data_IF_560483645860
#
_entry.id   IF_560483645860
#
_cell.length_a   1.000
_cell.length_b   1.000
_cell.length_c   1.000
_cell.angle_alpha   90.00
_cell.angle_beta   90.00
_cell.angle_gamma   90.00
#
_symmetry.space_group_name_H-M   'P 1'
#
loop_
_entity.id
_entity.type
_entity.pdbx_description
1 polymer ?
#
# COMPACT_ATOMS: atom_id res chain seq x y z
N UNK A 1 -13.45 -18.02 24.01
CA UNK A 1 -14.81 -18.20 22.73
C UNK A 1 -14.23 -17.30 21.37
N UNK A 2 -13.95 -18.68 20.39
CA UNK A 2 -13.21 -19.23 19.26
C UNK A 2 -14.05 -17.96 18.22
N UNK A 3 -13.11 -16.58 18.00
CA UNK A 3 -13.80 -16.33 16.56
C UNK A 3 -14.12 -16.95 15.49
N UNK A 4 -15.19 -17.24 15.13
CA UNK A 4 -15.51 -18.04 13.97
C UNK A 4 -14.72 -17.01 12.65
N UNK A 5 -13.86 -16.98 12.23
CA UNK A 5 -13.39 -16.32 11.22
C UNK A 5 -14.37 -17.65 9.69
N UNK A 6 -15.54 -16.38 9.66
CA UNK A 6 -16.18 -16.39 8.23
C UNK A 6 -15.60 -16.52 7.12
N UNK A 7 -14.44 -17.83 6.92
CA UNK A 7 -14.28 -18.52 5.99
C UNK A 7 -14.95 -18.73 4.92
N UNK A 8 -15.41 -17.90 3.76
CA UNK A 8 -16.30 -18.09 3.27
C UNK A 8 -15.45 -19.23 2.10
N UNK A 9 -15.37 -20.50 2.10
CA UNK A 9 -14.94 -21.38 1.09
C UNK A 9 -15.59 -20.40 -0.68
N UNK A 10 -14.98 -20.11 -1.18
CA UNK A 10 -16.41 -19.92 -2.63
C UNK A 10 -15.90 -21.31 -3.41
N UNK A 11 -16.73 -22.12 -3.57
CA UNK A 11 -16.76 -22.91 -4.36
C UNK A 11 -16.84 -22.62 -6.02
N UNK A 12 -17.04 -21.04 -6.55
CA UNK A 12 -17.53 -20.74 -7.20
C UNK A 12 -16.97 -19.62 -7.42
N UNK A 13 -16.73 -18.83 -8.63
CA UNK A 13 -17.01 -16.82 -8.50
C UNK A 13 -18.12 -16.85 -8.57
N UNK A 14 -18.08 -15.61 -7.38
CA UNK A 14 -19.60 -14.93 -7.80
C UNK A 14 -19.65 -14.18 -9.35
N UNK A 15 -20.88 -14.16 -9.52
CA UNK A 15 -21.38 -13.48 -10.46
C UNK A 15 -21.16 -11.96 -10.39
N UNK A 16 -22.26 -11.42 -9.13
CA UNK A 16 -21.82 -10.18 -8.60
C UNK A 16 -20.22 -9.89 -8.81
N UNK A 17 -19.84 -8.59 -9.72
CA UNK A 17 -18.98 -7.69 -9.27
C UNK A 17 -18.78 -7.08 -8.14
N UNK A 18 -19.77 -6.82 -7.41
CA UNK A 18 -19.68 -6.28 -5.65
C UNK A 18 -19.15 -7.40 -4.60
N UNK A 19 -19.29 -8.26 -4.75
CA UNK A 19 -19.32 -9.92 -4.34
C UNK A 19 -17.46 -10.54 -4.98
N UNK A 20 -17.59 -10.06 -6.22
CA UNK A 20 -15.91 -10.69 -6.34
C UNK A 20 -14.78 -9.08 -5.74
N UNK A 21 -15.22 -8.20 -5.76
CA UNK A 21 -14.57 -7.31 -5.03
C UNK A 21 -14.63 -7.47 -3.83
N UNK A 22 -15.31 -7.99 -2.87
CA UNK A 22 -14.96 -8.05 -1.96
C UNK A 22 -14.49 -9.28 -1.42
N UNK A 23 -14.30 -10.25 -2.32
CA UNK A 23 -13.45 -11.34 -1.73
C UNK A 23 -11.68 -11.01 -2.46
N UNK A 24 -11.41 -9.85 -3.22
CA UNK A 24 -10.26 -9.55 -3.58
C UNK A 24 -10.32 -9.95 -4.93
N UNK A 25 -11.41 -10.50 -5.64
CA UNK A 25 -10.94 -10.66 -7.02
C UNK A 25 -11.44 -9.22 -8.18
N UNK A 26 -10.88 -9.31 -8.90
CA UNK A 26 -10.86 -8.03 -10.23
C UNK A 26 -10.70 -9.30 -11.81
N UNK A 27 -11.37 -8.75 -12.35
CA UNK A 27 -11.55 -8.93 -13.62
C UNK A 27 -10.39 -8.27 -14.49
N UNK A 28 -9.49 -8.95 -14.89
CA UNK A 28 -8.34 -7.69 -15.74
C UNK A 28 -8.66 -7.59 -17.28
N UNK A 29 -7.78 -6.82 -18.10
CA UNK A 29 -7.99 -6.50 -19.10
C UNK A 29 -7.69 -7.01 -20.27
N UNK A 30 -7.42 -8.46 -19.56
CA UNK A 30 -7.03 -9.27 -20.58
C UNK A 30 -8.73 -10.31 -20.25
N UNK A 31 -9.38 -10.82 -21.40
CA UNK A 31 -10.80 -11.37 -21.14
C UNK A 31 -10.91 -12.57 -20.56
N UNK A 32 -11.35 -12.67 -19.54
CA UNK A 32 -11.33 -14.56 -19.02
C UNK A 32 -10.78 -14.44 -18.17
N UNK A 33 -9.53 -13.94 -18.17
CA UNK A 33 -8.41 -13.40 -17.12
C UNK A 33 -8.78 -12.71 -15.55
N UNK A 34 -8.49 -13.62 -14.60
CA UNK A 34 -8.57 -12.49 -13.25
C UNK A 34 -7.36 -12.08 -12.64
N UNK A 35 -7.38 -11.29 -11.32
CA UNK A 35 -6.81 -11.09 -10.22
C UNK A 35 -7.17 -10.99 -8.90
N UNK A 36 -6.37 -12.06 -8.07
CA UNK A 36 -6.66 -12.42 -6.91
C UNK A 36 -5.49 -11.31 -5.62
N UNK A 37 -6.11 -10.36 -5.15
CA UNK A 37 -5.44 -9.74 -4.02
C UNK A 37 -5.16 -10.31 -3.07
N UNK A 38 -4.51 -10.37 -2.23
CA UNK A 38 -4.25 -11.43 -1.08
C UNK A 38 -3.95 -9.78 0.31
N UNK A 39 -4.92 -9.64 1.37
CA UNK A 39 -4.64 -9.09 2.33
C UNK A 39 -3.49 -9.63 3.08
N UNK A 40 -2.69 -8.60 3.04
CA UNK A 40 -1.17 -8.83 4.20
C UNK A 40 -1.07 -7.64 5.27
N UNK A 41 -1.83 -7.85 6.36
CA UNK A 41 -2.22 -6.88 7.37
C UNK A 41 -0.70 -6.40 7.53
N UNK A 42 -0.04 -5.51 7.52
CA UNK A 42 0.99 -4.44 8.33
C UNK A 42 2.05 -4.83 7.48
N UNK A 43 1.68 -5.51 6.12
CA UNK A 43 2.61 -6.05 5.37
C UNK A 43 3.69 -7.01 6.18
N UNK A 44 3.20 -7.96 7.21
CA UNK A 44 3.78 -8.43 7.79
C UNK A 44 3.06 -10.22 7.74
N UNK A 45 4.53 -10.99 7.35
CA UNK A 45 4.41 -12.44 6.98
C UNK A 45 5.02 -13.24 8.11
N UNK A 46 4.78 -13.97 8.32
CA UNK A 46 5.61 -15.36 8.69
C UNK A 46 6.64 -15.99 7.42
N UNK A 47 7.33 -16.90 8.03
CA UNK A 47 8.34 -17.17 7.33
C UNK A 47 7.55 -18.52 6.70
N UNK A 48 6.41 -19.33 7.23
CA UNK A 48 5.95 -20.22 6.74
C UNK A 48 4.93 -19.62 5.19
N UNK A 49 4.48 -18.15 5.66
CA UNK A 49 3.51 -17.84 4.49
C UNK A 49 4.37 -17.04 3.21
N UNK A 50 5.64 -16.36 3.74
CA UNK A 50 6.39 -16.90 2.76
C UNK A 50 6.89 -17.80 1.91
N UNK A 51 7.21 -18.99 2.40
CA UNK A 51 7.00 -20.32 1.74
C UNK A 51 5.69 -20.30 0.60
N UNK A 52 4.95 -20.75 1.75
CA UNK A 52 3.54 -20.93 1.02
C UNK A 52 3.68 -19.67 -0.01
N UNK A 53 3.82 -18.53 -0.38
CA UNK A 53 2.90 -18.39 -1.09
C UNK A 53 3.93 -17.87 -2.58
N UNK A 54 4.99 -18.16 -1.79
CA UNK A 54 6.42 -18.66 -3.23
C UNK A 54 5.73 -19.86 -3.98
N UNK A 55 5.47 -21.01 -3.26
CA UNK A 55 4.94 -22.15 -3.85
C UNK A 55 3.56 -22.01 -4.52
N UNK A 56 2.77 -21.16 -3.71
CA UNK A 56 1.54 -20.98 -4.41
C UNK A 56 1.54 -20.56 -6.05
N UNK A 57 2.22 -19.29 -5.89
CA UNK A 57 3.26 -17.89 -7.12
C UNK A 57 3.17 -19.75 -8.42
N UNK A 58 4.44 -20.17 -7.96
CA UNK A 58 4.97 -21.12 -8.85
C UNK A 58 3.79 -22.03 -9.43
N UNK A 59 3.18 -22.54 -8.51
CA UNK A 59 1.83 -23.25 -9.16
C UNK A 59 0.53 -22.73 -9.88
N UNK A 60 0.27 -21.94 -9.44
CA UNK A 60 -0.70 -20.56 -10.39
C UNK A 60 -0.54 -19.72 -11.12
N UNK A 61 0.97 -18.99 -11.14
CA UNK A 61 0.94 -17.92 -12.18
C UNK A 61 2.02 -17.86 -12.76
N UNK A 62 2.77 -19.33 -12.69
CA UNK A 62 4.35 -19.23 -13.01
C UNK A 62 4.60 -17.75 -14.11
N UNK A 63 3.76 -17.81 -15.10
CA UNK A 63 3.97 -16.82 -16.40
C UNK A 63 4.14 -15.69 -15.71
N UNK A 64 3.40 -15.28 -14.85
CA UNK A 64 3.41 -13.75 -14.46
C UNK A 64 4.10 -13.30 -13.20
N UNK A 65 4.31 -12.07 -12.87
CA UNK A 65 5.05 -11.89 -11.30
C UNK A 65 3.79 -11.66 -10.46
N UNK A 66 4.53 -12.40 -9.37
CA UNK A 66 3.71 -11.94 -8.22
C UNK A 66 3.77 -10.29 -7.85
N UNK A 67 3.10 -9.80 -7.65
CA UNK A 67 2.49 -8.14 -7.98
C UNK A 67 2.38 -7.75 -6.78
N UNK A 68 3.66 -7.04 -5.81
CA UNK A 68 3.44 -6.69 -4.50
C UNK A 68 2.68 -4.64 -4.92
N UNK A 69 2.04 -4.85 -3.66
CA UNK A 69 1.59 -3.35 -3.84
C UNK A 69 1.49 -2.30 -3.28
N UNK A 70 0.75 -0.69 -3.44
CA UNK A 70 1.89 -0.12 -2.65
C UNK A 70 0.70 0.01 -1.35
N UNK A 71 0.02 -0.88 -1.26
CA UNK A 71 -0.72 -0.96 0.51
C UNK A 71 0.23 -2.34 0.89
N UNK A 72 0.98 -2.87 0.31
CA UNK A 72 1.89 -3.97 1.09
C UNK A 72 0.90 -5.32 0.62
N UNK A 73 -0.09 -5.14 -0.14
CA UNK A 73 -0.61 -6.61 -0.48
C UNK A 73 0.10 -6.96 -1.38
N UNK A 74 -0.30 -8.55 -2.01
CA UNK A 74 -0.29 -9.47 -2.83
C UNK A 74 -1.15 -9.23 -3.80
N UNK A 75 -0.86 -9.56 -5.19
CA UNK A 75 -1.60 -9.88 -6.35
C UNK A 75 -1.04 -10.89 -6.99
N UNK A 76 -2.25 -11.82 -7.37
CA UNK A 76 -2.10 -13.09 -8.52
C UNK A 76 -2.84 -12.63 -9.78
N UNK A 77 -1.80 -12.72 -10.44
CA UNK A 77 -2.18 -12.54 -11.97
C UNK A 77 -2.86 -13.32 -13.17
N UNK A 78 -3.72 -13.46 -13.84
CA UNK A 78 -4.00 -14.50 -15.07
C UNK A 78 -4.55 -15.78 -14.12
N UNK A 79 -5.29 -15.41 -13.34
CA UNK A 79 -6.30 -16.62 -13.14
C UNK A 79 -7.31 -16.84 -13.90
N UNK A 80 -7.80 -18.15 -14.14
CA UNK A 80 -8.65 -18.39 -14.59
C UNK A 80 -9.80 -18.95 -13.15
N UNK A 81 -11.24 -18.72 -14.09
CA UNK A 81 -12.66 -19.32 -12.67
C UNK A 81 -12.14 -20.38 -12.08
N UNK A 82 -11.09 -21.14 -12.89
CA UNK A 82 -11.03 -22.69 -12.10
C UNK A 82 -10.33 -22.92 -11.38
N UNK A 83 -8.84 -21.82 -11.74
CA UNK A 83 -7.71 -22.01 -10.56
C UNK A 83 -8.11 -20.85 -9.20
N UNK A 84 -8.71 -19.62 -9.37
CA UNK A 84 -9.39 -18.76 -8.50
C UNK A 84 -9.81 -19.77 -6.73
N UNK A 85 -10.83 -20.64 -6.79
CA UNK A 85 -11.58 -21.21 -6.03
C UNK A 85 -10.38 -21.76 -5.29
N UNK A 86 -9.00 -22.45 -5.95
CA UNK A 86 -8.21 -23.58 -5.43
C UNK A 86 -7.27 -22.62 -4.75
N UNK A 87 -6.33 -21.60 -5.19
CA UNK A 87 -5.76 -20.84 -4.88
C UNK A 87 -6.09 -19.85 -3.35
N UNK A 88 -7.70 -19.89 -3.53
CA UNK A 88 -8.51 -18.96 -2.44
C UNK A 88 -8.00 -20.74 -1.28
N UNK A 89 -8.47 -21.61 -1.70
CA UNK A 89 -8.26 -22.99 -0.41
C UNK A 89 -7.15 -22.46 0.27
N UNK A 90 -6.33 -22.79 -0.66
CA UNK A 90 -4.72 -23.03 -0.12
C UNK A 90 -4.14 -21.25 0.60
N UNK A 91 -4.71 -20.47 0.22
CA UNK A 91 -4.18 -18.94 1.35
C UNK A 91 -5.09 -18.98 1.96
N UNK A 92 -6.26 -19.96 2.48
CA UNK A 92 -7.08 -19.94 3.77
C UNK A 92 -6.45 -20.93 4.53
N UNK A 93 -5.59 -22.02 3.66
CA UNK A 93 -4.83 -23.24 4.31
C UNK A 93 -3.16 -22.08 5.38
N UNK A 94 -3.01 -21.20 4.88
CA UNK A 94 -1.54 -20.90 4.84
C UNK A 94 -2.32 -19.38 5.95
N UNK A 95 -3.53 -19.59 6.43
CA UNK A 95 -3.91 -18.30 7.16
C UNK A 95 -4.01 -16.74 6.79
N UNK A 96 -4.22 -16.68 5.81
CA UNK A 96 -4.16 -15.44 4.78
C UNK A 96 -5.64 -15.49 4.22
N UNK A 97 -5.97 -13.93 3.90
CA UNK A 97 -7.12 -14.10 3.57
C UNK A 97 -7.40 -12.43 2.28
N UNK A 98 -8.37 -12.99 1.53
CA UNK A 98 -8.55 -12.40 0.28
C UNK A 98 -9.40 -10.58 0.33
N UNK A 99 -10.33 -11.17 2.14
CA UNK A 99 -11.71 -10.38 2.18
C UNK A 99 -11.29 -9.03 2.79
N UNK A 100 -12.02 -8.38 1.67
CA UNK A 100 -11.75 -6.52 2.26
C UNK A 100 -10.93 -6.19 1.35
N UNK A 101 -9.89 -7.40 0.54
CA UNK A 101 -8.81 -6.28 0.08
C UNK A 101 -9.21 -5.84 -1.19
N UNK A 102 -10.16 -5.66 -1.50
CA UNK A 102 -10.94 -4.91 -2.33
C UNK A 102 -12.27 -4.33 -2.52
N UNK A 103 -12.61 -2.98 -3.45
CA UNK A 103 -13.90 -2.70 -3.09
C UNK A 103 -13.91 -1.19 -2.21
N UNK A 104 -15.29 -1.06 -2.15
CA UNK A 104 -15.50 0.24 -1.02
C UNK A 104 -15.46 -0.30 0.41
N UNK A 105 -14.52 -0.70 1.39
CA UNK A 105 -14.29 -1.49 2.12
C UNK A 105 -12.97 -0.80 2.90
N UNK A 106 -13.22 -1.21 4.06
CA UNK A 106 -11.98 -1.14 4.98
C UNK A 106 -10.88 -1.65 4.35
N UNK A 107 -10.00 -0.92 3.63
CA UNK A 107 -8.52 -1.54 3.06
C UNK A 107 -7.88 -1.86 4.14
N UNK A 108 -6.48 -2.79 3.47
CA UNK A 108 -5.57 -2.82 4.21
C UNK A 108 -4.92 -2.08 5.04
N UNK A 109 -4.49 -2.16 6.46
CA UNK A 109 -4.18 -1.64 7.43
C UNK A 109 -2.25 -1.68 7.49
N UNK A 110 -2.25 -0.50 6.82
CA UNK A 110 -0.22 -0.67 6.55
C UNK A 110 0.38 0.37 7.89
N UNK A 111 1.18 -1.03 7.76
CA UNK A 111 2.57 -0.16 8.98
C UNK A 111 3.52 0.07 8.17
N UNK A 112 4.62 0.86 9.20
CA UNK A 112 5.78 1.12 8.57
C UNK A 112 6.42 -0.13 8.60
N UNK A 113 7.50 -0.27 7.71
CA UNK A 113 8.63 -1.65 7.39
C UNK A 113 9.17 -1.70 9.21
N UNK A 114 9.94 -0.76 9.65
CA UNK A 114 10.42 -0.56 10.52
C UNK A 114 10.00 -1.14 11.84
N UNK A 115 8.60 -1.24 11.66
CA UNK A 115 7.78 -1.54 12.90
C UNK A 115 8.76 -2.78 13.92
N UNK A 116 8.77 -2.53 15.18
CA UNK A 116 9.51 -3.36 16.32
C UNK A 116 10.55 -3.73 15.77
N UNK A 117 11.42 -3.30 14.57
CA UNK A 117 12.55 -4.15 14.07
C UNK A 117 13.69 -3.28 14.21
N UNK A 118 13.32 -1.41 14.04
CA UNK A 118 14.07 -0.20 13.99
C UNK A 118 14.53 -0.11 15.86
N UNK A 119 15.93 0.33 15.83
CA UNK A 119 16.22 0.70 16.95
C UNK A 119 15.40 1.67 17.82
N UNK A 120 14.93 1.24 18.96
CA UNK A 120 13.67 2.27 19.90
C UNK A 120 12.18 2.28 19.17
N UNK A 121 12.01 1.47 18.37
CA UNK A 121 10.59 1.78 17.55
C UNK A 121 9.82 0.64 18.34
N UNK A 122 8.50 1.04 18.88
CA UNK A 122 7.14 0.29 19.66
C UNK A 122 6.92 -0.78 18.45
N UNK A 123 6.39 -2.11 18.36
CA UNK A 123 5.88 -3.09 18.28
C UNK A 123 4.16 -2.45 17.75
N UNK A 124 3.80 -2.49 16.93
CA UNK A 124 2.22 -2.01 16.45
C UNK A 124 1.57 -3.41 16.24
N UNK A 125 2.05 -4.58 15.51
CA UNK A 125 1.45 -5.75 15.30
C UNK A 125 0.49 -5.72 15.86
N UNK A 126 0.26 -5.82 17.21
CA UNK A 126 -0.52 -6.80 17.88
C UNK A 126 -1.68 -5.53 18.65
N UNK A 127 -1.60 -4.15 18.21
CA UNK A 127 -2.85 -2.98 18.29
C UNK A 127 -3.38 -3.16 16.62
N UNK A 128 -2.68 -3.49 15.68
CA UNK A 128 -3.43 -3.11 14.44
C UNK A 128 -3.84 -4.49 13.94
N UNK A 129 -4.07 -5.67 14.29
CA UNK A 129 -4.32 -6.61 14.74
C UNK A 129 -5.56 -6.64 15.43
N UNK A 130 -5.55 -5.90 16.45
CA UNK A 130 -6.85 -6.04 17.35
C UNK A 130 -7.77 -5.17 16.82
N UNK A 131 -7.22 -3.90 16.21
CA UNK A 131 -8.44 -2.77 15.80
C UNK A 131 -8.84 -3.42 14.44
N UNK A 132 -7.86 -4.38 13.70
CA UNK A 132 -8.42 -4.15 12.34
C UNK A 132 -9.77 -5.59 12.87
N UNK A 133 -9.70 -6.86 13.50
CA UNK A 133 -10.64 -7.43 14.38
C UNK A 133 -11.67 -6.47 14.75
N UNK A 134 -11.68 -5.30 15.51
CA UNK A 134 -12.50 -4.52 16.08
C UNK A 134 -14.02 -3.66 14.82
N UNK A 135 -12.85 -3.18 13.75
CA UNK A 135 -13.52 -2.70 12.87
C UNK A 135 -14.30 -3.35 11.98
N UNK A 136 -13.43 -4.56 11.38
CA UNK A 136 -14.24 -5.89 11.09
C UNK A 136 -15.76 -5.85 11.42
N UNK A 137 -15.83 -5.93 12.78
CA UNK A 137 -16.97 -6.15 13.18
C UNK A 137 -18.49 -5.26 13.30
N UNK A 138 -18.13 -3.73 12.57
CA UNK A 138 -19.23 -2.89 12.09
C UNK A 138 -19.67 -3.44 10.93
N UNK A 139 -21.01 -3.62 10.81
CA UNK A 139 -21.75 -3.69 9.89
C UNK A 139 -21.71 -3.29 8.91
N UNK A 140 -21.39 -1.96 8.64
CA UNK A 140 -21.36 -1.00 7.32
C UNK A 140 -19.72 -1.09 6.90
N UNK A 141 -18.69 -1.65 7.28
CA UNK A 141 -17.63 -1.85 6.80
C UNK A 141 -17.67 -2.70 5.49
N UNK A 142 -18.12 -3.34 4.84
CA UNK A 142 -17.82 -3.95 4.00
C UNK A 142 -18.96 -2.90 2.83
N UNK A 143 -19.32 -2.01 2.91
CA UNK A 143 -20.70 -1.52 2.37
C UNK A 143 -20.25 0.45 2.56
N UNK A 144 -18.82 0.69 2.41
CA UNK A 144 -18.68 2.50 2.85
C UNK A 144 -19.11 2.58 1.72
N UNK A 145 -18.90 4.16 1.09
CA UNK A 145 -18.74 5.15 0.56
C UNK A 145 -18.02 4.86 -0.85
N UNK A 146 -16.87 4.63 -0.05
CA UNK A 146 -15.60 4.69 -1.07
C UNK A 146 -14.38 3.51 -0.30
N UNK A 147 -13.93 2.92 -0.57
CA UNK A 147 -12.51 2.59 0.26
C UNK A 147 -11.84 3.27 1.10
N UNK A 148 -11.79 3.04 2.12
CA UNK A 148 -10.74 3.37 3.55
C UNK A 148 -9.88 2.90 3.43
N UNK A 149 -8.94 3.77 4.23
CA UNK A 149 -7.27 3.65 3.96
C UNK A 149 -7.19 3.68 5.53
N UNK A 150 -6.14 3.11 6.29
CA UNK A 150 -5.65 3.28 7.77
C UNK A 150 -4.27 3.02 7.57
N UNK A 151 -3.42 4.24 8.00
CA UNK A 151 -2.11 3.67 7.63
C UNK A 151 -0.86 3.57 9.61
N UNK A 152 -0.02 3.00 9.92
CA UNK A 152 0.72 3.61 10.84
C UNK A 152 2.11 3.33 10.95
N UNK A 153 2.56 4.65 11.37
CA UNK A 153 4.01 4.63 11.75
C UNK A 153 4.30 4.51 13.19
N UNK A 154 5.78 3.49 13.29
CA UNK A 154 6.10 3.31 14.39
C UNK A 154 7.48 4.23 15.23
N UNK A 155 7.42 5.73 14.54
CA UNK A 155 8.22 6.87 14.42
C UNK A 155 7.70 8.04 13.85
N UNK A 156 8.56 9.28 14.28
CA UNK A 156 8.32 10.67 13.90
C UNK A 156 8.48 10.29 11.63
N UNK A 157 9.70 9.71 11.10
CA UNK A 157 9.85 9.25 10.06
C UNK A 157 8.53 9.13 9.03
N UNK A 158 7.38 8.90 9.88
CA UNK A 158 5.90 8.60 9.11
C UNK A 158 5.93 7.84 7.54
N UNK A 159 6.65 6.91 7.35
CA UNK A 159 7.01 6.10 6.83
C UNK A 159 6.14 5.39 5.99
N UNK A 160 4.87 5.05 6.97
CA UNK A 160 3.24 4.35 6.56
C UNK A 160 2.75 5.52 5.75
N UNK A 161 2.93 6.80 5.27
CA UNK A 161 2.50 7.83 4.53
C UNK A 161 1.41 8.18 5.34
N UNK A 162 0.98 8.49 6.60
CA UNK A 162 0.19 8.52 6.77
C UNK A 162 -0.87 10.49 6.32
N UNK A 163 -0.24 11.17 5.75
CA UNK A 163 -1.08 12.19 4.78
C UNK A 163 -2.06 11.78 3.77
N UNK A 164 -1.48 11.07 3.31
CA UNK A 164 -2.68 10.42 1.78
C UNK A 164 -2.83 9.14 2.58
N UNK A 165 -3.39 9.18 3.57
CA UNK A 165 -4.99 7.71 4.14
C UNK A 165 -5.80 8.55 4.53
N UNK A 166 -7.23 7.96 4.70
CA UNK A 166 -8.14 8.70 5.25
C UNK A 166 -8.07 8.72 6.32
N UNK A 167 -6.92 7.72 7.48
CA UNK A 167 -6.74 8.10 8.73
C UNK A 167 -5.65 7.50 8.53
N UNK A 168 -4.39 8.29 9.61
CA UNK A 168 -3.21 7.74 9.49
C UNK A 168 -2.96 7.69 11.39
N UNK A 169 -2.01 7.18 11.90
CA UNK A 169 -1.23 6.83 13.36
C UNK A 169 -0.01 7.21 13.39
N UNK A 170 1.18 7.96 13.29
CA UNK A 170 2.07 8.17 14.31
C UNK A 170 2.44 7.83 15.69
N UNK A 171 2.98 6.92 15.82
CA UNK A 171 2.86 6.08 17.64
C UNK A 171 4.40 7.12 17.79
N UNK A 172 4.83 7.70 18.61
CA UNK A 172 6.09 8.02 18.92
C UNK A 172 6.12 7.12 20.70
N UNK A 173 7.91 6.83 20.86
CA UNK A 173 8.09 6.73 22.34
C UNK A 173 9.25 7.92 22.78
N UNK A 174 8.41 7.98 23.60
CA UNK A 174 9.12 9.73 24.35
C UNK A 174 9.78 8.89 25.77
N UNK A 175 10.99 8.47 26.28
CA UNK A 175 11.17 7.50 27.61
C UNK A 175 10.18 6.57 27.69
N UNK A 176 9.55 6.20 28.86
CA UNK A 176 8.68 5.52 29.10
C UNK A 176 7.17 5.49 28.69
N UNK A 177 6.63 6.65 27.96
CA UNK A 177 5.32 6.89 27.42
C UNK A 177 5.04 6.58 26.11
N UNK A 178 4.48 6.04 25.43
CA UNK A 178 3.53 6.22 24.31
C UNK A 178 2.67 7.00 23.92
N UNK A 179 3.15 7.79 22.96
CA UNK A 179 2.11 8.92 22.77
C UNK A 179 1.79 8.63 20.93
N UNK A 180 0.70 9.04 21.03
CA UNK A 180 0.04 9.27 19.07
C UNK A 180 -0.80 10.18 18.29
N UNK A 181 -0.42 10.68 17.31
CA UNK A 181 -0.75 11.71 16.42
C UNK A 181 -1.45 10.75 15.63
N UNK A 182 -2.78 11.69 15.27
CA UNK A 182 -3.28 11.14 14.52
C UNK A 182 -3.36 12.03 13.17
N UNK A 183 -3.67 11.67 12.09
CA UNK A 183 -3.66 12.64 10.62
C UNK A 183 -4.97 11.73 10.01
N UNK A 184 -5.92 12.66 8.99
CA UNK A 184 -7.31 11.94 8.77
C UNK A 184 -7.42 12.95 7.31
N UNK A 185 -8.20 12.34 6.72
CA UNK A 185 -8.91 13.19 5.52
C UNK A 185 -7.79 13.99 4.24
N UNK A 186 -6.71 12.32 4.43
CA UNK A 186 -5.42 12.69 3.04
C UNK A 186 -6.10 11.54 1.75
N UNK A 187 -5.57 11.88 0.73
CA UNK A 187 -6.21 10.99 -0.23
C UNK A 187 -5.43 11.14 -1.65
N UNK A 188 -4.81 9.80 -2.46
CA UNK A 188 -4.37 10.16 -3.85
C UNK A 188 -5.41 9.83 -4.98
N UNK A 189 -5.43 10.26 -5.74
CA UNK A 189 -6.18 10.35 -6.89
C UNK A 189 -6.36 11.20 -7.51
N UNK A 190 -7.40 11.66 -8.49
CA UNK A 190 -7.45 12.50 -9.51
C UNK A 190 -7.89 13.88 -8.94
N UNK A 191 -7.76 13.96 -7.56
CA UNK A 191 -7.96 15.35 -7.19
C UNK A 191 -7.45 14.71 -5.72
N UNK A 192 -5.85 15.06 -5.91
CA UNK A 192 -5.27 14.82 -4.52
C UNK A 192 -5.36 15.75 -3.62
N UNK A 193 -5.32 15.42 -2.07
CA UNK A 193 -5.09 16.11 -1.28
C UNK A 193 -4.10 15.56 -0.05
N UNK A 194 -3.26 16.43 0.50
CA UNK A 194 -2.76 15.78 1.97
C UNK A 194 -4.30 15.87 2.90
N UNK A 195 -3.62 14.73 3.97
CA UNK A 195 -4.32 15.44 5.38
C UNK A 195 -4.27 16.19 6.03
N UNK A 196 -5.00 16.55 7.53
CA UNK A 196 -4.88 17.47 8.43
C UNK A 196 -4.66 16.71 9.56
N UNK A 197 -3.74 17.53 10.70
CA UNK A 197 -3.64 16.79 11.99
C UNK A 197 -4.88 16.71 12.15
N UNK A 198 -5.35 15.90 12.69
CA UNK A 198 -6.48 15.58 13.58
C UNK A 198 -6.74 15.62 15.00
N UNK A 199 -5.17 15.28 15.79
CA UNK A 199 -5.18 15.15 17.41
C UNK A 199 -3.75 14.44 17.33
N UNK A 200 -3.39 15.56 18.86
CA UNK A 200 -1.77 15.13 18.67
C UNK A 200 -2.32 14.80 20.37
N UNK A 201 -0.93 13.96 21.08
CA UNK A 201 -1.37 13.28 22.85
C UNK A 201 -1.77 12.82 23.34
N UNK A 202 -2.48 11.41 22.22
CA UNK A 202 -3.79 10.43 22.08
C UNK A 202 -2.83 9.30 22.71
N UNK A 203 -3.47 8.73 23.55
CA UNK A 203 -2.69 7.29 24.19
C UNK A 203 -3.13 6.58 23.24
N UNK A 204 -2.42 4.89 23.58
CA UNK A 204 -2.68 4.34 21.99
C UNK A 204 -4.41 3.12 22.23
N UNK A 205 -4.90 3.84 23.88
CA UNK A 205 -6.31 3.23 24.06
C UNK A 205 -7.41 4.09 23.40
N UNK A 206 -7.35 5.71 22.74
CA UNK A 206 -7.83 6.52 22.11
C UNK A 206 -8.17 5.79 20.71
N UNK A 207 -6.97 5.07 20.02
CA UNK A 207 -7.08 4.50 18.88
C UNK A 207 -8.12 4.18 17.96
N UNK A 208 -9.28 2.78 18.81
CA UNK A 208 -10.29 2.47 18.51
C UNK A 208 -11.60 3.21 18.41
N UNK A 209 -11.43 3.95 19.50
CA UNK A 209 -12.69 5.17 19.19
C UNK A 209 -12.63 6.16 18.01
N UNK A 210 -11.42 6.76 18.33
CA UNK A 210 -11.14 7.56 16.75
C UNK A 210 -11.69 7.03 15.49
N UNK A 211 -10.68 5.47 15.49
CA UNK A 211 -10.79 4.92 14.02
C UNK A 211 -11.91 4.72 13.49
N UNK A 212 -13.22 4.08 14.74
CA UNK A 212 -14.60 3.78 14.55
C UNK A 212 -15.09 5.40 14.36
N UNK A 213 -15.27 6.21 14.61
CA UNK A 213 -15.66 7.62 15.03
C UNK A 213 -15.37 7.98 12.94
N UNK A 214 -14.32 8.01 12.62
CA UNK A 214 -13.47 8.23 11.06
C UNK A 214 -14.59 8.11 10.15
N UNK A 215 -14.61 6.10 10.31
CA UNK A 215 -15.69 5.46 9.70
C UNK A 215 -17.18 5.60 9.48
N UNK A 216 -17.64 5.73 10.96
CA UNK A 216 -19.14 6.16 11.18
C UNK A 216 -18.89 7.59 10.58
N UNK A 217 -18.35 8.64 10.44
CA UNK A 217 -18.52 10.49 10.01
C UNK A 217 -18.07 9.54 8.21
N UNK A 218 -17.30 9.23 7.41
CA UNK A 218 -17.66 8.57 6.59
C UNK A 218 -18.82 7.90 6.09
N UNK A 219 -19.20 6.83 6.56
CA UNK A 219 -20.42 6.26 5.96
C UNK A 219 -21.74 6.91 6.36
N UNK A 220 -21.34 8.02 7.43
CA UNK A 220 -22.76 9.20 7.42
C UNK A 220 -23.27 10.14 6.19
N UNK A 221 -21.43 10.78 6.10
CA UNK A 221 -21.82 11.76 5.29
C UNK A 221 -20.42 11.81 3.60
N UNK A 222 -20.36 10.59 3.69
CA UNK A 222 -19.70 10.25 2.39
C UNK A 222 -20.64 10.25 1.35
N UNK A 223 -20.29 10.78 -0.09
CA UNK A 223 -21.26 11.04 -1.54
C UNK A 223 -21.16 9.50 -2.19
N UNK A 224 -22.35 9.11 -1.86
CA UNK A 224 -22.26 7.57 -1.85
C UNK A 224 -23.20 7.79 -3.86
N UNK A 225 -23.46 8.61 -4.22
CA UNK A 225 -23.89 9.39 -6.11
C UNK A 225 -23.03 9.26 -6.18
N UNK A 226 -22.03 10.35 -5.98
CA UNK A 226 -20.87 10.82 -6.94
C UNK A 226 -19.30 10.33 -6.36
N UNK A 227 -19.43 9.45 -7.12
CA UNK A 227 -17.79 7.93 -6.62
C UNK A 227 -16.94 8.78 -6.94
N UNK A 228 -16.69 9.95 -7.53
CA UNK A 228 -15.17 10.93 -7.86
C UNK A 228 -15.28 12.23 -6.64
N UNK A 229 -16.53 12.02 -5.95
CA UNK A 229 -16.37 12.66 -4.55
C UNK A 229 -16.80 12.11 -3.55
N UNK A 230 -16.61 10.88 -3.63
CA UNK A 230 -17.12 9.64 -2.15
C UNK A 230 -15.86 9.26 -1.05
N UNK A 231 -14.72 10.07 -1.09
CA UNK A 231 -13.31 9.79 -0.30
C UNK A 231 -14.13 11.04 0.99
N UNK A 232 -13.25 10.17 2.00
CA UNK A 232 -13.17 10.94 3.52
C UNK A 232 -13.02 12.76 3.16
N UNK A 233 -11.60 12.40 2.62
CA UNK A 233 -11.23 13.83 2.36
C UNK A 233 -12.44 14.81 1.66
N UNK A 234 -13.30 14.14 0.77
CA UNK A 234 -14.81 15.22 0.39
C UNK A 234 -15.39 15.82 1.17
N UNK A 235 -15.78 14.60 2.58
CA UNK A 235 -16.76 15.11 3.70
C UNK A 235 -16.02 16.58 3.98
N UNK A 236 -14.63 16.24 4.63
CA UNK A 236 -14.00 17.61 4.78
C UNK A 236 -13.98 18.96 3.92
N UNK A 237 -13.42 18.39 3.10
CA UNK A 237 -14.04 19.64 1.48
C UNK A 237 -15.20 20.81 1.86
N UNK A 238 -16.46 19.44 1.58
CA UNK A 238 -17.32 20.27 2.07
C UNK A 238 -18.16 21.04 3.15
N UNK A 239 -17.28 20.66 4.17
CA UNK A 239 -17.99 21.19 5.69
C UNK A 239 -16.87 21.96 5.75
N UNK A 240 -15.43 22.13 5.27
CA UNK A 240 -14.21 22.59 6.02
C UNK A 240 -13.80 22.09 7.42
N UNK A 241 -12.62 22.74 7.86
CA UNK A 241 -11.78 21.32 8.35
C UNK A 241 -12.43 21.34 10.12
N UNK A 242 -12.79 22.72 10.27
CA UNK A 242 -13.32 22.89 11.61
C UNK A 242 -14.48 21.87 12.18
N UNK A 243 -15.55 22.23 11.29
CA UNK A 243 -16.70 21.10 10.69
C UNK A 243 -16.43 19.68 11.30
N UNK A 244 -15.37 19.42 10.33
CA UNK A 244 -14.96 18.40 9.62
C UNK A 244 -14.50 17.78 10.98
N UNK A 245 -13.48 18.32 12.39
CA UNK A 245 -12.77 17.60 13.20
C UNK A 245 -14.25 17.77 14.10
N UNK A 246 -15.25 18.78 14.33
CA UNK A 246 -16.36 18.44 15.47
C UNK A 246 -17.03 17.14 15.09
N UNK A 247 -17.54 17.00 14.03
CA UNK A 247 -17.91 15.51 13.32
C UNK A 247 -17.30 14.92 13.75
N UNK A 248 -15.70 14.43 13.90
CA UNK A 248 -14.92 13.42 14.33
C UNK A 248 -15.25 13.04 15.92
N UNK A 249 -15.21 14.60 16.83
CA UNK A 249 -15.26 14.81 17.94
C UNK A 249 -16.49 13.99 18.67
N UNK A 250 -17.64 14.67 18.03
CA UNK A 250 -18.73 14.31 18.46
C UNK A 250 -19.36 12.64 18.07
N UNK A 251 -18.76 12.44 17.65
CA UNK A 251 -18.37 10.55 16.68
C UNK A 251 -17.76 9.88 17.71
N UNK A 252 -16.67 10.40 18.09
CA UNK A 252 -15.84 9.86 19.22
C UNK A 252 -16.28 9.71 20.23
N UNK A 253 -16.85 10.67 20.85
CA UNK A 253 -17.33 10.86 22.47
C UNK A 253 -18.31 9.68 22.30
N UNK A 254 -19.58 9.62 21.68
CA UNK A 254 -20.60 8.07 21.29
C UNK A 254 -19.87 6.60 21.21
N UNK A 255 -18.88 6.82 20.13
CA UNK A 255 -18.19 5.45 20.42
C UNK A 255 -17.14 4.83 21.62
N UNK A 256 -16.79 5.85 22.86
CA UNK A 256 -16.49 5.76 23.53
C UNK A 256 -17.46 5.44 24.94
N UNK A 257 -19.07 5.92 24.60
CA UNK A 257 -20.00 5.56 26.03
C UNK A 257 -19.95 4.06 25.08
N UNK A 258 -20.23 3.46 23.97
CA UNK A 258 -20.12 1.79 23.31
C UNK A 258 -19.10 1.26 24.16
N UNK A 259 -17.77 1.93 24.94
CA UNK A 259 -17.09 1.33 25.48
C UNK A 259 -16.48 0.41 24.40
N UNK A 260 -15.58 1.02 23.40
CA UNK A 260 -15.38 0.32 22.52
C UNK A 260 -13.64 -0.85 23.30
N UNK A 261 -13.13 -2.22 22.68
CA UNK A 261 -12.46 -2.84 23.44
C UNK A 261 -10.91 -2.34 23.31
N UNK A 262 -10.59 -2.66 24.60
CA UNK A 262 -8.97 -2.49 25.54
C UNK A 262 -8.32 -2.76 24.26
N UNK A 263 -7.31 -2.36 23.90
CA UNK A 263 -6.23 -2.35 23.19
C UNK A 263 -4.88 -3.56 23.77
N UNK A 264 -4.37 -4.03 23.19
CA UNK A 264 -3.25 -4.59 24.05
C UNK A 264 -2.32 -3.28 24.00
N UNK A 265 -1.43 -3.38 24.95
CA UNK A 265 -0.42 -3.12 24.95
C UNK A 265 0.85 -3.21 24.16
N UNK A 266 1.21 -1.74 23.64
CA UNK A 266 2.04 -1.30 22.50
C UNK A 266 3.13 -1.64 23.35
N UNK A 267 4.49 -2.87 22.73
CA UNK A 267 6.06 -3.44 23.45
C UNK A 267 6.77 -2.75 22.58
N UNK A 268 7.86 -2.33 23.27
CA UNK A 268 9.00 -2.20 22.68
C UNK A 268 9.64 -3.05 23.00
N UNK A 269 10.56 -3.88 21.94
CA UNK A 269 11.15 -5.07 21.84
C UNK A 269 12.70 -4.89 21.90
N UNK A 270 13.21 -5.46 23.38
CA UNK A 270 14.81 -5.18 23.67
C UNK A 270 15.58 -5.67 22.38
N UNK A 271 14.81 -6.71 21.50
CA UNK A 271 15.38 -7.26 20.36
C UNK A 271 16.12 -5.95 19.22
N UNK A 272 16.93 -6.24 19.03
CA UNK A 272 17.82 -5.87 17.80
C UNK A 272 17.96 -5.78 16.26
N UNK A 273 17.19 -5.51 15.65
CA UNK A 273 17.35 -5.97 14.62
C UNK A 273 18.02 -5.04 14.02
N UNK A 274 18.98 -4.89 12.35
CA UNK A 274 19.56 -4.02 11.80
C UNK A 274 18.95 -3.80 10.78
N UNK A 275 18.79 -3.24 9.91
CA UNK A 275 18.34 -3.33 8.47
C UNK A 275 19.80 -4.06 7.58
N UNK A 276 19.12 -5.00 6.64
CA UNK A 276 19.87 -5.65 5.71
C UNK A 276 20.29 -4.79 4.01
N UNK A 277 19.16 -4.91 3.91
CA UNK A 277 18.89 -3.89 2.19
C UNK A 277 17.29 -3.87 1.95
N UNK A 278 17.14 -3.07 1.18
CA UNK A 278 15.91 -3.11 0.25
C UNK A 278 16.25 -3.76 -0.97
N UNK A 279 15.24 -4.49 -1.26
CA UNK A 279 14.61 -5.06 -2.60
C UNK A 279 13.98 -4.04 -3.03
N UNK A 280 14.12 -3.47 -3.96
CA UNK A 280 13.33 -2.92 -5.94
C UNK A 280 13.05 -3.41 -6.25
N UNK A 281 11.73 -3.82 -6.11
CA UNK A 281 11.13 -4.98 -6.77
C UNK A 281 10.38 -4.25 -8.21
N UNK A 282 11.50 -4.83 -9.17
CA UNK A 282 11.03 -4.66 -10.78
C UNK A 282 9.33 -4.58 -10.91
N UNK A 283 8.65 -3.18 -11.42
CA UNK A 283 7.64 -3.70 -12.28
C UNK A 283 6.54 -3.19 -10.74
N UNK A 284 7.29 -4.19 -9.41
CA UNK A 284 6.19 -4.11 -8.67
C UNK A 284 5.85 -5.70 -8.58
N UNK A 285 6.88 -6.20 -9.15
CA UNK A 285 6.54 -7.92 -9.38
C UNK A 285 7.90 -8.71 -9.34
N UNK A 286 7.62 -9.90 -8.21
CA UNK A 286 8.81 -10.73 -8.34
C UNK A 286 8.36 -12.08 -9.24
N UNK A 287 9.66 -12.76 -10.16
CA UNK A 287 9.53 -14.08 -10.34
C UNK A 287 9.07 -14.99 -9.67
N UNK A 288 9.14 -16.26 -9.96
CA UNK A 288 8.82 -17.56 -8.85
C UNK A 288 10.48 -17.51 -8.45
N UNK A 289 11.76 -17.41 -8.98
CA UNK A 289 13.01 -17.71 -8.67
C UNK A 289 13.43 -16.68 -7.33
N UNK A 290 12.71 -15.48 -7.72
CA UNK A 290 12.84 -14.40 -6.68
C UNK A 290 12.17 -14.47 -5.47
N UNK A 291 10.86 -14.75 -6.03
CA UNK A 291 10.15 -15.36 -4.45
C UNK A 291 10.43 -16.47 -3.89
N UNK A 292 10.93 -17.43 -4.53
CA UNK A 292 11.87 -18.76 -3.74
C UNK A 292 13.25 -18.08 -3.18
N UNK A 293 13.68 -17.25 -3.62
CA UNK A 293 15.16 -16.72 -3.09
C UNK A 293 15.10 -16.09 -1.42
N UNK A 294 13.62 -15.12 -2.04
CA UNK A 294 13.57 -14.26 -0.70
C UNK A 294 12.83 -14.96 0.60
N UNK A 295 12.05 -16.30 0.02
CA UNK A 295 11.71 -17.24 1.33
C UNK A 295 13.32 -17.89 1.86
N UNK A 296 14.06 -18.45 1.14
CA UNK A 296 15.35 -19.05 1.70
C UNK A 296 16.07 -18.20 2.22
N UNK A 297 16.40 -17.23 1.62
CA UNK A 297 16.89 -16.10 2.72
C UNK A 297 16.41 -15.81 4.12
N UNK A 298 14.78 -15.40 4.00
CA UNK A 298 14.24 -15.40 5.25
C UNK A 298 13.93 -16.93 6.42
N UNK A 299 14.55 -18.07 5.66
CA UNK A 299 14.38 -19.13 6.56
C UNK A 299 16.00 -19.41 6.81
N UNK A 300 16.86 -19.76 6.45
CA UNK A 300 18.50 -19.29 6.42
C UNK A 300 18.96 -18.62 6.97
N UNK A 301 18.43 -17.38 7.20
CA UNK A 301 19.48 -16.44 8.05
C UNK A 301 18.76 -15.49 9.03
N UNK A 302 17.38 -16.38 8.77
CA UNK A 302 16.18 -15.64 10.11
C UNK A 302 16.12 -14.14 9.95
N UNK A 303 15.97 -13.65 8.24
CA UNK A 303 15.90 -12.19 8.19
C UNK A 303 13.95 -12.16 8.31
N UNK A 304 13.58 -11.01 8.74
CA UNK A 304 12.27 -10.27 8.58
C UNK A 304 12.23 -9.39 7.45
N UNK A 305 11.44 -10.06 6.40
CA UNK A 305 11.32 -9.36 5.23
C UNK A 305 9.38 -8.71 5.32
N UNK A 306 9.92 -7.20 5.00
CA UNK A 306 8.62 -6.55 5.21
C UNK A 306 8.59 -6.03 3.88
N UNK A 307 7.37 -6.14 2.95
CA UNK A 307 6.79 -5.50 1.64
C UNK A 307 6.65 -3.65 2.34
N UNK A 308 6.94 -3.10 1.64
CA UNK A 308 6.71 -1.34 1.84
C UNK A 308 5.83 -0.69 1.00
N UNK A 309 5.18 0.47 1.06
CA UNK A 309 4.53 1.06 0.88
C UNK A 309 4.62 1.54 -0.73
N UNK A 310 6.17 1.04 -1.24
CA UNK A 310 6.71 1.93 -2.28
C UNK A 310 7.10 0.52 -3.68
N UNK A 311 6.60 -0.84 -3.49
CA UNK A 311 6.80 -1.79 -4.37
C UNK A 311 8.15 -2.23 -3.58
N UNK A 312 8.68 -1.85 -2.64
CA UNK A 312 9.98 -2.44 -2.30
C UNK A 312 9.80 -4.07 -0.77
N UNK A 313 10.86 -4.63 -0.70
CA UNK A 313 10.61 -5.41 0.63
C UNK A 313 11.89 -4.91 1.03
N UNK A 314 11.47 -4.29 2.87
CA UNK A 314 12.96 -4.16 3.46
C UNK A 314 13.45 -5.11 4.45
N UNK A 315 14.43 -5.42 4.22
CA UNK A 315 15.48 -6.79 5.00
C UNK A 315 15.78 -6.28 6.37
N UNK A 316 15.43 -7.17 7.19
CA UNK A 316 16.12 -6.87 9.05
C UNK A 316 16.37 -8.33 9.39
N UNK A 317 17.72 -8.31 10.29
CA UNK A 317 18.33 -9.34 10.62
C UNK A 317 18.91 -9.08 11.74
N UNK A 318 19.03 -9.79 12.93
CA UNK A 318 19.88 -9.96 13.57
C UNK A 318 21.65 -9.88 13.24
N UNK A 319 21.43 -10.95 12.86
CA UNK A 319 23.09 -11.04 12.18
C UNK A 319 22.72 -10.29 10.85
N UNK A 320 23.18 -9.29 10.28
CA UNK A 320 23.11 -8.04 9.29
C UNK A 320 24.15 -8.64 8.58
N UNK A 321 25.05 -8.55 8.89
CA UNK A 321 26.57 -9.37 8.61
C UNK A 321 26.66 -10.57 7.13
N UNK A 322 26.39 -11.63 8.25
CA UNK A 322 25.73 -13.11 7.10
C UNK A 322 24.63 -12.77 6.24
N UNK A 323 23.33 -11.86 6.59
CA UNK A 323 22.11 -11.82 5.88
C UNK A 323 22.89 -10.65 4.42
N UNK A 324 23.53 -9.59 4.85
CA UNK A 324 24.06 -8.74 3.64
C UNK A 324 24.72 -9.85 2.46
N UNK A 325 25.94 -10.39 3.67
CA UNK A 325 26.49 -11.51 2.58
C UNK A 325 25.62 -12.29 1.66
N UNK A 326 24.59 -12.97 1.94
CA UNK A 326 23.33 -13.94 1.14
C UNK A 326 23.17 -13.10 0.03
N UNK A 327 22.52 -11.98 0.54
CA UNK A 327 21.98 -11.04 -0.24
C UNK A 327 23.10 -10.74 -1.67
N UNK A 328 24.33 -10.65 -1.20
CA UNK A 328 25.22 -10.00 -2.37
C UNK A 328 25.88 -11.21 -3.14
N UNK A 329 25.87 -12.58 -2.39
CA UNK A 329 26.46 -13.60 -2.96
C UNK A 329 24.74 -14.06 -3.82
N UNK A 330 23.94 -13.83 -3.82
CA UNK A 330 22.60 -14.90 -4.65
C UNK A 330 22.37 -13.43 -6.00
N UNK A 331 22.83 -13.80 -7.34
CA UNK A 331 22.00 -12.74 -8.45
C UNK A 331 21.22 -12.24 -8.38
N UNK A 332 20.04 -13.30 -7.72
CA UNK A 332 18.51 -12.50 -7.83
C UNK A 332 18.55 -11.55 -6.90
N UNK A 333 19.03 -11.52 -5.60
CA UNK A 333 18.77 -10.99 -4.78
C UNK A 333 19.42 -9.78 -5.20
N UNK A 334 20.62 -9.79 -5.37
CA UNK A 334 21.89 -8.59 -5.50
C UNK A 334 21.25 -7.75 -6.38
N UNK A 335 20.81 -8.53 -7.86
CA UNK A 335 19.66 -7.07 -8.81
C UNK A 335 18.79 -6.72 -8.22
N UNK A 336 18.06 -7.13 -7.25
CA UNK A 336 17.03 -6.34 -6.85
C UNK A 336 17.48 -5.52 -5.37
N UNK A 337 18.47 -5.61 -5.09
CA UNK A 337 19.32 -4.44 -3.74
C UNK A 337 19.91 -3.27 -4.61
N UNK A 338 20.37 -3.65 -5.66
CA UNK A 338 21.17 -2.78 -6.87
C UNK A 338 20.37 -1.45 -7.09
N UNK A 339 19.23 -1.75 -7.89
CA UNK A 339 18.37 -1.11 -8.40
C UNK A 339 18.04 0.32 -7.83
N UNK A 340 17.65 1.05 -9.04
CA UNK A 340 17.35 2.54 -8.90
C UNK A 340 16.18 2.72 -8.49
N UNK A 341 15.27 3.84 -7.26
CA UNK A 341 14.49 3.99 -6.77
C UNK A 341 13.08 4.48 -7.78
N UNK A 342 12.45 4.13 -8.57
CA UNK A 342 11.65 3.70 -9.69
C UNK A 342 10.29 2.67 -9.28
N UNK A 343 9.13 3.68 -9.29
CA UNK A 343 8.46 2.52 -9.08
C UNK A 343 7.05 2.50 -9.60
N UNK A 344 6.74 1.72 -10.67
CA UNK A 344 5.52 1.85 -11.62
C UNK A 344 4.33 0.76 -11.25
N UNK A 345 3.11 1.82 -11.19
CA UNK A 345 1.85 0.75 -11.29
C UNK A 345 1.84 -0.03 -12.18
N UNK A 346 1.31 -1.24 -12.40
CA UNK A 346 0.49 -2.56 -13.12
C UNK A 346 0.39 -1.64 -14.53
N UNK A 347 -0.37 -0.41 -14.68
CA UNK A 347 -0.14 -0.02 -16.11
C UNK A 347 -1.34 -0.69 -16.98
N UNK A 348 -1.03 -0.54 -18.67
CA UNK A 348 -2.05 -1.00 -19.12
C UNK A 348 -1.15 -2.94 -19.72
N UNK A 349 -0.86 -3.36 -18.69
CA UNK A 349 0.18 -4.36 -18.79
C UNK A 349 -1.33 -5.48 -18.14
N UNK A 350 -2.23 -4.87 -16.88
CA UNK A 350 -2.72 -5.59 -16.02
C UNK A 350 -3.89 -4.72 -15.93
N UNK A 351 -3.89 -3.70 -15.91
CA UNK A 351 -5.06 -2.90 -15.30
C UNK A 351 -5.94 -2.36 -16.35
N UNK A 352 -7.05 -3.00 -16.20
CA UNK A 352 -8.28 -2.14 -17.11
C UNK A 352 -8.67 -0.60 -17.16
N UNK A 353 -8.06 0.24 -16.17
CA UNK A 353 -7.89 1.67 -15.87
C UNK A 353 -7.00 2.23 -16.27
N UNK A 354 -5.99 1.61 -16.75
CA UNK A 354 -4.72 2.80 -16.99
C UNK A 354 -4.66 2.79 -18.57
N UNK A 355 -4.41 4.60 -18.68
CA UNK A 355 -4.48 4.89 -19.76
C UNK A 355 -3.07 4.50 -20.63
N UNK A 356 -1.58 4.60 -19.93
CA UNK A 356 -0.47 4.10 -20.50
C UNK A 356 -0.01 2.83 -20.09
N UNK A 357 1.18 2.61 -20.56
CA UNK A 357 2.33 1.34 -20.87
C UNK A 357 3.78 1.75 -19.72
N UNK A 358 2.81 1.70 -18.40
CA UNK A 358 3.88 2.06 -17.40
C UNK A 358 5.03 1.43 -17.41
N UNK A 359 5.07 0.04 -17.58
CA UNK A 359 6.52 -0.65 -17.46
C UNK A 359 7.26 -0.92 -18.30
N UNK A 360 6.70 0.14 -19.65
CA UNK A 360 7.80 0.39 -20.96
C UNK A 360 8.69 1.19 -20.55
N UNK A 361 7.70 2.45 -19.58
CA UNK A 361 8.44 3.53 -19.56
C UNK A 361 9.43 2.91 -18.14
N UNK A 362 8.85 2.41 -17.47
CA UNK A 362 10.12 1.82 -16.02
C UNK A 362 11.55 1.35 -16.50
N UNK A 363 11.13 0.34 -17.52
CA UNK A 363 12.13 -0.46 -18.13
C UNK A 363 13.05 0.38 -18.98
N UNK A 364 12.53 1.35 -19.58
CA UNK A 364 13.65 2.61 -20.50
C UNK A 364 14.29 3.04 -19.29
N UNK A 365 14.01 3.70 -18.14
CA UNK A 365 13.92 4.83 -17.58
C UNK A 365 15.20 3.95 -16.67
N UNK A 366 15.27 2.23 -15.97
CA UNK A 366 16.23 1.98 -15.52
C UNK A 366 17.19 1.45 -16.30
N UNK A 367 17.14 1.36 -17.31
CA UNK A 367 18.33 1.44 -18.40
C UNK A 367 19.08 2.50 -18.96
N UNK A 368 17.83 4.06 -18.99
CA UNK A 368 18.81 5.34 -19.27
C UNK A 368 19.29 5.94 -18.09
N UNK A 369 18.83 5.68 -16.60
CA UNK A 369 18.93 6.69 -15.97
C UNK A 369 19.16 5.54 -14.45
N UNK A 370 20.62 4.59 -14.28
CA UNK A 370 20.38 3.88 -13.47
C UNK A 370 20.66 3.95 -11.95
N UNK A 371 20.62 5.69 -12.02
CA UNK A 371 20.89 6.42 -11.12
C UNK A 371 20.01 7.68 -10.32
N UNK A 372 18.72 7.06 -9.49
CA UNK A 372 18.00 8.44 -9.03
C UNK A 372 18.28 9.60 -8.36
N UNK A 373 20.08 9.51 -7.93
CA UNK A 373 20.67 10.06 -6.95
C UNK A 373 19.61 10.35 -5.56
N UNK A 374 19.03 9.13 -5.13
CA UNK A 374 18.21 8.76 -3.97
C UNK A 374 16.86 9.68 -4.03
N UNK A 375 16.34 9.86 -5.51
CA UNK A 375 14.79 10.79 -5.51
C UNK A 375 14.48 9.59 -5.91
N UNK A 376 12.78 9.91 -5.05
CA UNK A 376 12.08 8.68 -5.57
C UNK A 376 10.81 8.98 -7.11
N UNK A 377 11.22 8.03 -7.54
CA UNK A 377 10.93 8.13 -9.13
C UNK A 377 9.54 7.37 -9.10
N UNK A 378 8.24 8.35 -9.45
CA UNK A 378 6.87 7.14 -9.36
C UNK A 378 6.10 6.91 -10.58
N UNK A 379 5.64 5.92 -10.76
CA UNK A 379 4.99 6.07 -12.60
C UNK A 379 3.23 5.43 -12.34
N UNK A 380 2.48 6.33 -12.66
CA UNK A 380 0.91 5.91 -12.64
C UNK A 380 0.75 6.14 -13.62
N UNK A 381 -0.07 4.86 -14.00
CA UNK A 381 -0.82 5.02 -15.35
C UNK A 381 -2.12 5.44 -15.80
N UNK A 382 -2.37 6.15 -14.90
CA UNK A 382 -3.72 7.39 -14.80
C UNK A 382 -3.74 7.98 -13.78
N UNK A 383 -4.73 8.93 -13.49
CA UNK A 383 -4.72 9.99 -12.54
C UNK A 383 -5.01 9.15 -11.11
N UNK A 384 -5.22 7.88 -10.99
CA UNK A 384 -5.77 7.20 -9.94
C UNK A 384 -4.50 7.43 -9.26
N UNK A 385 -3.50 7.65 -9.41
CA UNK A 385 -1.67 7.92 -8.83
C UNK A 385 -1.55 6.58 -8.08
N UNK A 386 -1.54 5.34 -8.49
CA UNK A 386 -1.57 4.01 -7.64
C UNK A 386 -0.16 3.76 -7.13
N UNK A 387 0.91 4.56 -7.92
CA UNK A 387 1.90 4.62 -7.46
C UNK A 387 2.83 5.59 -6.64
N UNK A 388 1.42 6.42 -6.26
CA UNK A 388 2.09 7.79 -5.57
C UNK A 388 2.90 8.92 -5.86
N UNK A 389 2.22 8.98 -7.36
CA UNK A 389 3.43 9.85 -8.11
C UNK A 389 2.82 11.47 -7.85
N UNK A 390 1.41 11.67 -7.08
CA UNK A 390 1.31 12.72 -6.97
C UNK A 390 1.92 13.83 -5.48
N UNK A 391 2.56 12.36 -4.94
CA UNK A 391 3.65 12.93 -3.67
C UNK A 391 5.23 12.66 -3.76
N UNK A 392 5.80 12.41 -5.18
CA UNK A 392 6.93 12.16 -5.27
C UNK A 392 7.80 13.14 -5.25
N UNK A 393 8.86 12.75 -5.78
CA UNK A 393 10.27 14.06 -5.75
C UNK A 393 10.40 14.03 -7.39
N UNK A 394 10.02 12.78 -8.28
CA UNK A 394 9.31 13.06 -9.28
C UNK A 394 7.69 11.82 -10.12
N UNK A 395 7.01 12.75 -10.19
CA UNK A 395 5.95 12.11 -10.48
C UNK A 395 5.54 11.82 -11.62
N UNK A 396 4.97 10.74 -12.14
CA UNK A 396 4.75 10.59 -13.81
C UNK A 396 2.92 10.12 -13.64
N UNK A 397 2.38 10.74 -14.36
CA UNK A 397 0.89 10.78 -14.03
C UNK A 397 0.25 10.09 -15.53
N UNK A 398 -0.07 9.14 -15.73
CA UNK A 398 -0.55 8.80 -17.57
C UNK A 398 -1.90 9.71 -18.34
N UNK A 399 -2.02 9.83 -18.96
CA UNK A 399 -2.82 11.31 -19.89
C UNK A 399 -2.59 10.73 -21.56
N UNK A 400 -3.24 10.71 -21.90
CA UNK A 400 -3.62 10.18 -23.30
C UNK A 400 -3.91 12.06 -24.16
N UNK A 401 -3.12 12.27 -25.33
CA UNK A 401 -3.44 13.47 -26.27
C UNK A 401 -3.86 12.64 -27.43
N UNK A 402 -5.05 13.25 -28.92
CA UNK A 402 -4.53 13.09 -30.08
C UNK A 402 -3.25 14.12 -30.16
N UNK A 403 -2.41 13.99 -31.67
CA UNK A 403 -1.88 14.55 -31.90
C UNK A 403 -2.54 15.14 -33.58
N UNK A 404 -1.83 15.93 -34.24
CA UNK A 404 -2.38 16.87 -35.12
C UNK A 404 -3.07 15.80 -35.98
N UNK A 405 -2.67 14.25 -36.27
CA UNK A 405 -3.41 13.57 -37.49
C UNK A 405 -4.92 12.73 -36.70
N UNK A 406 -4.91 13.05 -35.25
CA UNK A 406 -6.04 12.63 -34.81
C UNK A 406 -5.51 10.85 -33.71
N UNK A 407 -3.94 10.70 -33.97
CA UNK A 407 -3.89 9.27 -33.68
C UNK A 407 -4.11 9.50 -32.02
N UNK A 408 -3.60 8.42 -31.62
CA UNK A 408 -3.48 8.55 -29.95
C UNK A 408 -2.35 8.48 -29.51
N UNK A 409 -1.49 9.58 -28.77
CA UNK A 409 -0.62 9.45 -28.48
C UNK A 409 -0.56 9.38 -26.96
N UNK A 410 0.31 8.39 -26.49
CA UNK A 410 0.36 7.53 -24.48
C UNK A 410 1.58 9.02 -24.12
N UNK A 411 1.33 9.57 -23.18
CA UNK A 411 1.94 10.58 -22.44
C UNK A 411 2.22 10.47 -20.61
N UNK A 412 2.65 11.54 -20.14
CA UNK A 412 2.80 11.69 -19.09
C UNK A 412 2.00 13.48 -18.59
N UNK A 413 1.58 13.80 -17.86
CA UNK A 413 1.74 15.03 -16.97
C UNK A 413 2.85 14.70 -15.79
N UNK A 414 3.53 15.47 -15.83
CA UNK A 414 5.16 15.11 -14.85
C UNK A 414 5.02 16.28 -14.33
N UNK A 415 4.93 15.72 -12.46
CA UNK A 415 4.89 16.91 -11.43
C UNK A 415 5.91 16.41 -10.26
N UNK A 416 6.70 17.44 -9.91
CA UNK A 416 7.79 17.39 -9.25
C UNK A 416 7.75 18.28 -7.77
N UNK A 417 8.91 17.74 -6.83
CA UNK A 417 8.68 18.52 -5.63
C UNK A 417 7.50 18.13 -4.39
N UNK A 418 7.32 16.98 -4.73
CA UNK A 418 6.58 16.19 -3.88
C UNK A 418 7.17 15.57 -2.46
N UNK A 419 6.65 15.67 -1.75
CA UNK A 419 7.02 14.99 -0.26
C UNK A 419 6.70 14.17 0.60
N UNK A 420 7.02 12.97 0.61
CA UNK A 420 6.52 11.92 1.70
C UNK A 420 6.73 11.96 3.40
N UNK A 421 6.09 11.17 3.96
CA UNK A 421 6.65 11.00 5.66
C UNK A 421 6.35 12.09 6.33
N UNK A 422 7.16 12.88 6.60
CA UNK A 422 7.51 13.86 7.66
C UNK A 422 7.06 14.72 6.28
N UNK A 423 7.48 14.83 5.87
CA UNK A 423 7.86 16.26 4.02
C UNK A 423 6.53 16.24 3.65
N UNK A 424 5.28 15.30 3.93
CA UNK A 424 4.63 15.06 2.99
C UNK A 424 3.78 16.44 2.43
N UNK A 425 3.71 16.67 0.88
CA UNK A 425 3.48 17.81 0.10
C UNK A 425 2.98 16.66 -0.71
N UNK A 426 2.05 17.50 -1.40
CA UNK A 426 1.47 17.55 -3.26
C UNK A 426 2.96 18.02 -3.70
N UNK A 427 3.26 17.17 -5.10
CA UNK A 427 4.15 17.64 -5.95
C UNK A 427 3.14 18.63 -7.26
N UNK A 428 4.13 19.59 -7.54
CA UNK A 428 3.50 20.46 -8.52
C UNK A 428 3.51 20.07 -9.95
N UNK A 429 2.87 20.57 -10.85
CA UNK A 429 3.10 20.63 -12.34
C UNK A 429 4.41 21.18 -12.57
N UNK A 430 5.05 20.38 -13.38
CA UNK A 430 6.26 21.08 -14.06
C UNK A 430 5.39 20.32 -15.64
N UNK A 431 5.26 19.73 -15.85
CA UNK A 431 5.05 19.83 -17.85
C UNK A 431 2.99 19.06 -17.60
N UNK A 432 2.56 19.81 -18.98
CA UNK A 432 1.33 18.90 -18.51
C UNK A 432 0.97 17.72 -19.62
N UNK A 433 1.75 17.87 -20.72
CA UNK A 433 2.03 16.87 -21.48
C UNK A 433 3.48 16.56 -21.70
N UNK A 434 3.96 14.84 -21.76
CA UNK A 434 4.88 14.88 -22.01
C UNK A 434 5.01 13.38 -22.93
N UNK A 435 5.28 13.02 -24.12
CA UNK A 435 5.18 11.63 -24.96
C UNK A 435 5.87 10.78 -24.03
N UNK A 436 5.81 9.62 -23.80
CA UNK A 436 6.02 8.38 -23.35
C UNK A 436 7.49 7.89 -23.83
N UNK A 437 7.88 8.01 -25.00
CA UNK A 437 8.98 8.26 -25.79
C UNK A 437 10.19 9.01 -25.22
N UNK A 438 9.81 10.05 -24.88
CA UNK A 438 10.16 11.77 -24.50
C UNK A 438 10.79 11.44 -22.73
N UNK A 439 10.05 10.52 -21.90
CA UNK A 439 10.16 10.86 -21.01
C UNK A 439 11.57 10.03 -20.34
N UNK A 440 12.42 9.34 -20.32
CA UNK A 440 13.65 9.17 -20.00
C UNK A 440 14.56 10.17 -20.38
N UNK A 441 14.83 10.77 -21.34
CA UNK A 441 15.83 12.02 -21.45
C UNK A 441 15.02 13.39 -20.21
N UNK A 442 13.96 13.70 -20.42
CA UNK A 442 13.52 14.56 -19.70
C UNK A 442 13.93 14.27 -18.73
N UNK A 443 13.20 13.09 -17.24
CA UNK A 443 13.98 12.67 -16.20
C UNK A 443 14.91 12.97 -15.64
N UNK A 444 16.48 12.34 -16.81
CA UNK A 444 17.54 12.26 -16.70
C UNK A 444 17.74 13.71 -16.67
N UNK A 445 17.46 14.51 -17.56
CA UNK A 445 17.45 16.72 -17.56
C UNK A 445 16.92 16.59 -15.89
N UNK A 446 15.82 16.35 -15.65
CA UNK A 446 15.41 17.01 -14.22
C UNK A 446 16.17 16.35 -12.98
N UNK A 447 17.02 15.19 -13.33
CA UNK A 447 17.54 14.41 -12.45
C UNK A 447 19.45 15.63 -12.09
N UNK A 448 19.53 15.89 -13.42
CA UNK A 448 20.63 16.25 -13.77
C UNK A 448 20.66 17.84 -12.92
N UNK A 449 19.57 18.55 -13.60
CA UNK A 449 19.36 20.26 -13.27
C UNK A 449 19.18 20.64 -11.72
N UNK A 450 19.08 20.05 -10.93
CA UNK A 450 18.74 20.48 -10.03
C UNK A 450 19.58 20.37 -8.88
N UNK A 451 20.91 21.03 -9.07
CA UNK A 451 21.82 21.80 -7.94
C UNK A 451 22.24 22.94 -7.96
#
# INVERSE_FOLDING_TARGET
>A
MTSQQTAFPCAIVPSSPAECRLLGLYQQRQEGLWMQRVKIIGGILTHHQWAALADMFRRFTPSTPLLLTTRQDIEFHNLTTETIPLLQAELAHAGLTSVGACGDTLRNITVCPGNGLCHDTPDLTAIVLALRGYLESYVGIYSLPRKFKISFSACTKACAQPWINDLGFVVQRENSAVTVTAIGAGSLGPRPATGILIEENLTPEDIPALAQAAIRVFDKYGDRQHRAKARLRHVRERCGDERFLELLHEEQLEVKREAPPQMPPISVPDLHYNHVADLNIIYGGLTPDQAEAIAALIHNHAVKARPQTHHRISLFARNAAAARNAVQTNPLLKQLADGPDVVSCPGTTYCAHALVNTHAVEKALRLQVPDTKNRAVRISGCPNMCAQSGVADLGLIGRIRKDEAGNRVEGFMVVTGGGMGTTAAMAEKSHDFVSSEKIPELVKNILHETF
#
